data_IF_211431860432
#
_entry.id   IF_211431860432
#
_cell.length_a   1.000
_cell.length_b   1.000
_cell.length_c   1.000
_cell.angle_alpha   90.00
_cell.angle_beta   90.00
_cell.angle_gamma   90.00
#
_symmetry.space_group_name_H-M   'P 1'
#
loop_
_entity.id
_entity.type
_entity.pdbx_description
1 polymer ?
#
# COMPACT_ATOMS: atom_id res chain seq x y z
N UNK A 1 14.40 3.52 12.86
CA UNK A 1 14.24 5.03 11.70
C UNK A 1 15.53 5.34 11.60
N UNK A 2 15.40 5.75 10.08
CA UNK A 2 16.74 5.52 9.73
C UNK A 2 17.17 7.35 9.47
N UNK A 3 16.68 8.12 10.46
CA UNK A 3 16.53 9.58 10.38
C UNK A 3 16.15 10.51 9.12
N UNK A 4 15.73 9.61 7.98
CA UNK A 4 15.17 9.83 6.88
C UNK A 4 13.32 10.57 6.75
N UNK A 5 12.86 10.89 8.22
CA UNK A 5 11.58 11.52 8.09
C UNK A 5 11.99 12.98 8.21
N UNK A 6 11.47 12.76 6.74
CA UNK A 6 10.90 14.70 6.19
C UNK A 6 10.36 15.24 7.47
N UNK A 7 11.03 16.24 7.66
CA UNK A 7 10.86 17.51 8.72
C UNK A 7 9.48 17.85 8.59
N UNK A 8 9.01 18.32 9.63
CA UNK A 8 7.55 19.03 10.07
C UNK A 8 7.84 20.47 8.64
N UNK A 9 7.21 20.25 8.13
CA UNK A 9 5.17 20.11 8.04
C UNK A 9 5.76 19.27 6.74
N UNK A 10 6.34 18.44 6.70
CA UNK A 10 5.45 17.77 5.45
C UNK A 10 4.72 16.09 5.66
N UNK A 11 3.56 16.42 5.41
CA UNK A 11 2.77 15.35 5.11
C UNK A 11 3.32 13.82 4.67
N UNK A 12 3.70 13.02 5.40
CA UNK A 12 3.81 11.45 5.11
C UNK A 12 2.70 10.28 5.73
N UNK A 13 2.37 9.80 5.12
CA UNK A 13 1.56 8.39 5.30
C UNK A 13 1.56 7.73 6.40
N UNK A 14 3.37 7.32 6.71
CA UNK A 14 3.22 7.03 8.15
C UNK A 14 3.21 7.80 9.13
N UNK A 15 3.51 9.10 9.09
CA UNK A 15 3.69 9.49 10.24
C UNK A 15 2.15 10.22 10.53
N UNK A 16 0.96 10.49 9.76
CA UNK A 16 -0.07 10.61 9.61
C UNK A 16 -0.62 9.41 10.49
N UNK A 17 -0.57 8.03 10.15
CA UNK A 17 -0.69 7.11 11.25
C UNK A 17 -0.29 7.09 12.33
N UNK A 18 0.97 7.68 12.57
CA UNK A 18 1.42 7.50 13.73
C UNK A 18 0.68 8.50 14.62
N UNK A 19 0.70 9.74 13.93
CA UNK A 19 -0.04 10.79 14.63
C UNK A 19 -1.83 10.39 15.12
N UNK A 20 -2.11 9.39 14.11
CA UNK A 20 -3.03 9.63 13.91
C UNK A 20 -3.42 8.21 15.39
N UNK A 21 -2.07 7.95 16.08
CA UNK A 21 -2.68 6.81 17.52
C UNK A 21 -3.34 7.47 18.59
N UNK A 22 -2.54 8.26 18.96
CA UNK A 22 -2.82 9.89 20.02
C UNK A 22 -4.40 10.32 19.74
N UNK A 23 -4.58 10.61 18.20
CA UNK A 23 -6.19 10.80 18.39
C UNK A 23 -6.78 9.62 18.03
N UNK A 24 -6.78 8.64 18.20
CA UNK A 24 -7.68 7.56 17.34
C UNK A 24 -8.98 7.55 17.86
N UNK A 25 -8.93 8.30 19.36
CA UNK A 25 -10.33 8.22 20.11
C UNK A 25 -11.29 9.33 19.85
N UNK A 26 -10.02 10.45 19.34
CA UNK A 26 -11.15 11.58 19.05
C UNK A 26 -11.07 12.06 17.58
N UNK A 27 -10.27 11.73 17.18
CA UNK A 27 -10.35 11.74 15.56
C UNK A 27 -10.14 10.68 14.60
N UNK A 28 -10.64 9.39 14.61
CA UNK A 28 -10.47 8.19 13.49
C UNK A 28 -10.16 8.29 12.59
N UNK A 29 -10.75 9.42 11.73
CA UNK A 29 -10.66 9.19 10.24
C UNK A 29 -9.55 9.80 9.98
N UNK A 30 -8.72 10.61 10.56
CA UNK A 30 -7.04 11.09 10.78
C UNK A 30 -6.06 9.82 10.33
N UNK A 31 -6.57 8.11 10.94
CA UNK A 31 -6.23 7.01 10.87
C UNK A 31 -6.17 6.25 8.94
N UNK A 32 -7.69 6.40 9.26
CA UNK A 32 -8.37 5.77 7.99
C UNK A 32 -7.69 5.80 6.82
N UNK A 33 -8.21 7.34 6.47
CA UNK A 33 -7.44 8.49 5.16
C UNK A 33 -5.93 7.42 4.46
N UNK A 34 -4.86 7.86 5.34
CA UNK A 34 -3.66 7.46 5.21
C UNK A 34 -3.45 5.96 5.00
N UNK A 35 -4.21 4.92 5.84
CA UNK A 35 -4.80 3.73 5.96
C UNK A 35 -5.37 3.31 4.90
N UNK A 36 -6.70 3.79 4.02
CA UNK A 36 -6.68 3.27 2.95
C UNK A 36 -5.56 3.55 1.70
N UNK A 37 -5.06 4.46 1.95
CA UNK A 37 -4.28 5.00 0.45
C UNK A 37 -2.74 3.76 0.37
N UNK A 38 -2.38 3.48 1.71
CA UNK A 38 -1.46 1.98 1.62
C UNK A 38 -2.13 1.11 1.59
N UNK A 39 -3.41 1.21 1.63
CA UNK A 39 -4.24 -0.58 1.24
C UNK A 39 -4.28 -0.71 -0.44
N UNK A 40 -5.28 0.68 -0.97
CA UNK A 40 -4.92 0.78 -2.11
C UNK A 40 -3.58 0.89 -3.16
N UNK A 41 -2.70 1.22 -2.82
CA UNK A 41 -1.28 1.20 -3.24
C UNK A 41 -0.93 -0.18 -3.39
N UNK A 42 -1.02 -0.68 -1.96
CA UNK A 42 -0.54 -2.19 -1.80
C UNK A 42 -1.48 -2.79 -3.01
N UNK A 43 -2.93 -3.20 -2.98
CA UNK A 43 -3.73 -3.77 -3.97
C UNK A 43 -3.58 -3.35 -5.21
N UNK A 44 -3.29 -2.32 -5.62
CA UNK A 44 -2.79 -1.79 -6.75
C UNK A 44 -1.57 -2.30 -7.26
N UNK A 45 -0.25 -2.66 -6.73
CA UNK A 45 0.62 -2.51 -7.04
C UNK A 45 0.36 -4.42 -7.07
N UNK A 46 0.21 -4.72 -5.90
CA UNK A 46 -0.26 -6.44 -6.43
C UNK A 46 -0.88 -7.07 -7.70
N UNK A 47 -2.09 -6.42 -7.46
CA UNK A 47 -2.56 -6.36 -9.13
C UNK A 47 -2.23 -6.12 -10.05
N UNK A 48 -1.32 -5.06 -10.41
CA UNK A 48 -0.57 -5.12 -11.38
C UNK A 48 0.88 -6.10 -11.68
N UNK A 49 1.05 -6.19 -10.44
CA UNK A 49 2.19 -7.45 -10.31
C UNK A 49 2.01 -9.14 -11.02
N UNK A 50 0.77 -8.67 -10.23
CA UNK A 50 -0.56 -10.12 -11.17
C UNK A 50 -0.54 -10.47 -12.67
N UNK A 51 -0.70 -9.32 -12.91
CA UNK A 51 -1.03 -8.76 -14.16
C UNK A 51 -0.28 -9.13 -14.82
N UNK A 52 1.24 -8.22 -14.98
CA UNK A 52 2.38 -8.31 -15.81
C UNK A 52 2.79 -9.97 -15.15
N UNK A 53 2.44 -10.61 -14.48
CA UNK A 53 3.18 -12.20 -14.28
C UNK A 53 2.08 -12.94 -15.02
N UNK A 54 0.99 -12.91 -15.39
CA UNK A 54 0.14 -13.53 -16.11
C UNK A 54 0.09 -13.09 -17.51
N UNK A 55 1.05 -12.18 -17.85
CA UNK A 55 1.02 -12.06 -19.33
C UNK A 55 2.14 -12.45 -19.68
N UNK A 56 3.64 -12.06 -18.77
CA UNK A 56 4.64 -12.58 -18.90
C UNK A 56 5.21 -14.15 -18.64
N UNK A 57 3.90 -14.93 -18.12
CA UNK A 57 3.70 -16.77 -17.97
C UNK A 57 3.35 -16.78 -18.96
N UNK A 58 3.51 -17.79 -19.99
CA UNK A 58 3.10 -18.45 -20.82
C UNK A 58 2.63 -20.01 -20.22
N UNK A 59 3.08 -19.81 -19.36
CA UNK A 59 2.77 -21.55 -19.24
C UNK A 59 1.43 -22.32 -19.35
N UNK A 60 -0.22 -21.43 -18.95
CA UNK A 60 -1.11 -21.23 -20.04
C UNK A 60 -1.08 -22.43 -21.01
N UNK A 61 -0.41 -22.09 -22.13
CA UNK A 61 -0.48 -22.70 -23.29
C UNK A 61 0.43 -24.30 -23.78
N UNK A 62 0.72 -24.83 -22.03
CA UNK A 62 1.68 -26.39 -22.79
C UNK A 62 0.48 -27.68 -21.69
N UNK A 63 -0.23 -27.18 -20.71
CA UNK A 63 -1.04 -28.10 -20.26
C UNK A 63 -2.50 -28.70 -20.92
N UNK A 64 -2.13 -28.69 -22.55
CA UNK A 64 -3.69 -29.06 -23.28
C UNK A 64 -3.36 -30.12 -23.79
N UNK A 65 -2.39 -30.98 -23.66
CA UNK A 65 -1.72 -31.62 -25.14
C UNK A 65 -0.75 -33.39 -24.16
N UNK A 66 -2.04 -34.04 -23.04
CA UNK A 66 -1.35 -35.65 -23.26
C UNK A 66 -2.97 -36.15 -22.29
#
# INVERSE_FOLDING_TARGET
YLGLGTRPPEASWGRMLNEAQTLMVLAPHLAIFPGLAIVLSVLGLNLLGDGLRDMLDPALRHQGRM
#
